data_IF_151682002372
#
_entry.id   IF_151682002372
#
_cell.length_a   1.000
_cell.length_b   1.000
_cell.length_c   1.000
_cell.angle_alpha   90.00
_cell.angle_beta   90.00
_cell.angle_gamma   90.00
#
_symmetry.space_group_name_H-M   'P 1'
#
loop_
_entity.id
_entity.type
_entity.pdbx_description
1 polymer ?
#
# COMPACT_ATOMS: atom_id res chain seq x y z
N UNK A 1 -33.91 -33.69 -41.50
CA UNK A 1 -34.37 -32.71 -40.77
C UNK A 1 -33.55 -32.11 -39.70
N UNK A 2 -32.81 -31.57 -40.00
CA UNK A 2 -31.54 -31.43 -38.31
C UNK A 2 -31.94 -29.97 -37.96
N UNK A 3 -32.42 -30.36 -36.78
CA UNK A 3 -32.46 -29.25 -35.89
C UNK A 3 -31.34 -28.45 -35.41
N UNK A 4 -31.24 -26.96 -35.58
CA UNK A 4 -29.72 -26.39 -35.24
C UNK A 4 -30.07 -25.89 -34.10
N UNK A 5 -29.65 -26.51 -33.02
CA UNK A 5 -29.66 -25.83 -31.48
C UNK A 5 -28.01 -24.61 -31.05
N UNK A 6 -29.00 -23.39 -31.11
CA UNK A 6 -28.09 -22.09 -31.08
C UNK A 6 -27.68 -21.98 -29.42
N UNK A 7 -26.04 -22.44 -30.01
CA UNK A 7 -25.15 -22.16 -28.43
C UNK A 7 -25.50 -20.27 -28.24
N UNK A 8 -25.94 -20.17 -26.84
CA UNK A 8 -25.96 -18.97 -26.90
C UNK A 8 -24.87 -18.55 -25.75
N UNK A 9 -24.35 -17.79 -26.59
CA UNK A 9 -22.78 -16.82 -26.46
C UNK A 9 -23.03 -16.12 -24.91
N UNK A 10 -22.77 -16.15 -23.72
CA UNK A 10 -23.02 -15.48 -22.84
C UNK A 10 -21.69 -14.45 -22.74
N UNK A 11 -21.96 -13.20 -23.39
CA UNK A 11 -20.73 -11.81 -23.49
C UNK A 11 -20.90 -11.84 -21.76
N UNK A 12 -19.85 -12.20 -20.97
CA UNK A 12 -19.21 -11.62 -19.80
C UNK A 12 -18.66 -10.18 -20.23
N UNK A 13 -19.68 -9.63 -19.55
CA UNK A 13 -19.47 -7.98 -20.02
C UNK A 13 -18.18 -8.14 -18.50
N UNK A 14 -16.50 -7.94 -19.13
CA UNK A 14 -15.75 -7.35 -18.16
C UNK A 14 -16.43 -6.25 -17.47
N UNK A 15 -16.66 -5.67 -16.55
CA UNK A 15 -16.56 -4.47 -16.15
C UNK A 15 -15.46 -3.81 -15.90
N UNK A 16 -14.79 -2.81 -17.36
CA UNK A 16 -14.00 -1.92 -16.80
C UNK A 16 -13.08 -1.71 -15.35
N UNK A 17 -12.85 -2.04 -14.45
CA UNK A 17 -12.41 -1.05 -13.18
C UNK A 17 -12.09 -0.24 -13.31
N UNK A 18 -12.99 0.78 -12.75
CA UNK A 18 -12.05 1.80 -13.15
C UNK A 18 -11.33 2.17 -12.33
N UNK A 19 -9.63 2.93 -13.00
CA UNK A 19 -8.34 2.47 -12.33
C UNK A 19 -8.17 3.43 -11.55
N UNK A 20 -7.55 2.89 -10.24
CA UNK A 20 -7.13 3.73 -9.15
C UNK A 20 -6.62 5.22 -10.00
N UNK A 21 -6.56 5.53 -9.14
CA UNK A 21 -5.61 6.89 -9.76
C UNK A 21 -4.81 7.62 -8.41
N UNK A 22 -3.62 7.68 -8.51
CA UNK A 22 -2.91 8.20 -7.70
C UNK A 22 -2.00 9.14 -8.11
N UNK A 23 -1.81 10.31 -7.03
CA UNK A 23 -0.93 11.86 -7.52
C UNK A 23 -0.21 12.09 -6.05
N UNK A 24 0.39 12.57 -6.43
CA UNK A 24 0.89 13.57 -4.84
C UNK A 24 2.08 14.70 -5.66
N UNK A 25 2.32 15.52 -4.52
CA UNK A 25 2.80 17.13 -4.51
C UNK A 25 3.90 17.12 -3.48
N UNK A 26 5.17 17.92 -3.47
CA UNK A 26 6.16 17.93 -2.74
C UNK A 26 6.25 19.97 -2.48
N UNK A 27 6.05 20.08 -0.87
CA UNK A 27 5.67 21.07 -0.46
C UNK A 27 6.80 21.53 0.83
N UNK A 28 6.95 22.73 0.83
CA UNK A 28 7.80 23.33 2.58
C UNK A 28 6.28 23.31 3.78
N UNK A 29 6.50 22.58 4.73
CA UNK A 29 5.21 22.29 5.79
C UNK A 29 5.60 22.90 6.56
N UNK A 30 5.34 23.95 6.02
CA UNK A 30 5.56 25.91 6.99
C UNK A 30 5.59 27.49 6.81
N UNK A 31 6.02 28.22 7.54
CA UNK A 31 5.76 29.78 7.06
C UNK A 31 7.22 30.10 6.08
N UNK A 32 7.02 30.88 5.84
CA UNK A 32 8.43 32.03 5.20
C UNK A 32 10.08 32.24 5.76
N UNK A 33 9.21 31.71 7.27
CA UNK A 33 10.38 32.63 8.66
C UNK A 33 11.06 31.60 9.64
N UNK A 34 10.86 30.47 9.07
CA UNK A 34 11.58 28.78 10.26
C UNK A 34 11.63 27.69 8.97
N UNK A 35 12.92 27.20 9.72
CA UNK A 35 12.82 26.18 8.50
C UNK A 35 11.82 24.73 8.18
N UNK A 36 11.54 25.32 7.17
CA UNK A 36 10.33 24.49 6.95
C UNK A 36 10.26 22.92 6.73
N UNK A 37 9.90 21.78 7.46
CA UNK A 37 10.20 20.18 6.01
C UNK A 37 9.63 20.24 5.11
N UNK A 38 10.79 20.05 4.36
CA UNK A 38 10.26 19.26 3.10
C UNK A 38 9.56 18.00 3.59
N UNK A 39 8.30 18.36 2.32
CA UNK A 39 7.02 17.32 3.18
C UNK A 39 6.35 17.14 1.45
N UNK A 40 5.74 15.81 1.45
CA UNK A 40 4.64 15.26 0.70
C UNK A 40 3.67 14.99 1.20
N UNK A 41 2.68 15.02 0.45
CA UNK A 41 1.48 14.86 0.11
C UNK A 41 0.73 14.03 -0.98
N UNK A 42 -0.12 12.85 -0.79
CA UNK A 42 -0.06 11.78 -1.41
C UNK A 42 -1.21 11.87 -1.16
N UNK A 43 -2.00 11.82 -2.40
CA UNK A 43 -3.81 11.21 -2.54
C UNK A 43 -3.91 10.11 -3.53
N UNK A 44 -5.08 9.19 -3.45
CA UNK A 44 -6.01 8.54 -4.71
C UNK A 44 -7.27 8.19 -4.34
N UNK A 45 -7.95 7.33 -5.27
CA UNK A 45 -9.13 6.79 -5.29
C UNK A 45 -9.06 5.03 -5.12
N UNK A 46 -10.18 4.91 -4.85
CA UNK A 46 -10.06 3.49 -4.89
C UNK A 46 -11.24 2.98 -5.50
N UNK A 47 -10.93 1.82 -6.22
CA UNK A 47 -12.12 0.98 -7.55
C UNK A 47 -13.55 1.31 -6.34
N UNK A 48 -14.63 1.86 -7.07
CA UNK A 48 -15.72 1.40 -6.68
C UNK A 48 -16.43 0.34 -6.21
N UNK A 49 -15.66 -0.81 -7.06
CA UNK A 49 -15.78 -2.20 -6.40
C UNK A 49 -15.45 -2.59 -4.89
N UNK A 50 -13.98 -1.84 -4.48
CA UNK A 50 -13.45 -2.43 -3.58
C UNK A 50 -13.42 -1.70 -2.18
N UNK A 51 -15.16 0.05 -2.37
CA UNK A 51 -15.00 0.36 -1.12
C UNK A 51 -15.83 -0.45 -0.31
N UNK A 52 -15.64 -0.41 1.30
CA UNK A 52 -15.85 -1.10 2.36
C UNK A 52 -15.61 -2.17 2.64
N UNK A 53 -14.37 -2.79 1.72
CA UNK A 53 -14.43 -4.20 1.81
C UNK A 53 -13.28 -3.85 2.91
N UNK A 54 -12.50 -4.65 3.65
CA UNK A 54 -11.60 -5.21 4.64
C UNK A 54 -10.26 -5.03 3.54
N UNK A 55 -9.26 -4.19 4.49
CA UNK A 55 -8.15 -3.73 3.33
C UNK A 55 -6.88 -2.89 3.93
N UNK A 56 -5.98 -2.44 2.92
CA UNK A 56 -4.70 -1.79 3.57
C UNK A 56 -4.60 -0.76 2.81
N UNK A 57 -3.96 0.56 3.07
CA UNK A 57 -3.35 1.75 2.27
C UNK A 57 -1.60 1.31 2.57
N UNK A 58 -1.24 1.71 1.79
CA UNK A 58 0.56 1.83 1.74
C UNK A 58 0.93 2.67 0.59
N UNK A 59 2.33 3.19 1.18
CA UNK A 59 3.03 4.61 0.61
C UNK A 59 4.16 4.17 1.17
N UNK A 60 5.10 4.28 -0.02
CA UNK A 60 6.55 3.70 0.29
C UNK A 60 7.77 4.66 -1.10
N UNK A 61 8.64 4.64 -0.11
CA UNK A 61 9.58 5.75 -0.89
C UNK A 61 10.81 4.37 -1.72
N UNK A 62 10.92 4.87 -3.00
CA UNK A 62 12.09 3.94 -4.09
C UNK A 62 13.08 4.88 -4.15
N UNK A 63 14.21 4.16 -3.48
CA UNK A 63 15.59 4.81 -4.31
C UNK A 63 15.52 3.99 -5.90
N UNK A 64 15.70 5.41 -6.99
CA UNK A 64 16.38 5.13 -8.31
C UNK A 64 16.85 3.95 -8.52
N UNK A 65 18.21 3.89 -7.53
CA UNK A 65 19.36 3.02 -7.53
C UNK A 65 19.05 1.45 -7.29
N UNK A 66 17.57 1.25 -6.87
CA UNK A 66 17.17 0.04 -6.62
C UNK A 66 15.66 0.26 -7.03
N UNK A 67 15.42 -0.74 -8.20
CA UNK A 67 13.81 -0.29 -8.57
C UNK A 67 13.14 -1.33 -7.97
N UNK A 68 11.91 -0.68 -8.20
CA UNK A 68 10.86 -2.38 -8.09
C UNK A 68 10.66 -2.85 -6.33
N UNK A 69 11.91 -2.18 -5.54
CA UNK A 69 11.95 -2.37 -3.81
C UNK A 69 11.61 -1.03 -3.24
N UNK A 70 10.58 -0.78 -2.71
CA UNK A 70 10.55 0.36 -1.67
C UNK A 70 12.28 0.32 -0.43
N UNK A 71 11.83 1.27 -0.39
CA UNK A 71 13.56 1.64 0.72
C UNK A 71 12.75 1.54 2.04
N UNK A 72 11.23 2.23 2.52
CA UNK A 72 10.75 2.12 3.83
C UNK A 72 9.21 2.26 2.91
N UNK A 73 8.41 2.51 4.49
CA UNK A 73 6.69 2.92 3.83
C UNK A 73 6.45 3.67 5.01
N UNK A 74 5.47 4.24 4.62
CA UNK A 74 4.82 5.65 5.51
C UNK A 74 4.10 5.19 6.60
N UNK A 75 3.88 5.06 7.89
CA UNK A 75 3.81 4.40 8.82
C UNK A 75 2.79 5.25 9.83
N UNK A 76 1.58 5.22 10.79
CA UNK A 76 1.58 6.72 11.53
C UNK A 76 2.43 7.24 12.55
N UNK A 77 3.53 6.71 12.62
CA UNK A 77 4.61 6.90 13.38
C UNK A 77 5.89 7.65 12.32
N UNK A 78 5.91 7.86 11.14
CA UNK A 78 6.48 7.96 10.18
C UNK A 78 7.14 7.24 9.27
N UNK A 79 7.63 7.08 8.75
CA UNK A 79 8.91 6.23 7.66
C UNK A 79 9.49 5.33 8.53
N UNK A 80 9.32 4.20 7.92
CA UNK A 80 9.86 2.74 8.48
C UNK A 80 10.62 2.41 7.21
N UNK A 81 11.80 1.47 7.66
CA UNK A 81 12.83 0.88 6.59
C UNK A 81 12.24 -0.45 6.39
N UNK A 82 12.42 -0.43 4.72
CA UNK A 82 11.49 -2.18 4.84
C UNK A 82 12.79 -2.52 4.67
N UNK A 83 12.66 -3.83 5.34
CA UNK A 83 14.10 -4.67 5.65
C UNK A 83 13.99 -6.36 5.30
N UNK A 84 12.43 -6.55 4.66
CA UNK A 84 11.81 -8.02 4.41
C UNK A 84 10.78 -7.81 3.35
N UNK A 85 11.47 -8.82 2.07
CA UNK A 85 10.63 -8.71 1.27
C UNK A 85 8.84 -8.65 0.57
N UNK A 86 8.29 -8.54 1.70
CA UNK A 86 6.93 -8.21 1.58
C UNK A 86 6.22 -6.84 2.53
N UNK A 87 5.11 -5.99 2.35
CA UNK A 87 4.91 -5.07 2.83
C UNK A 87 4.59 -5.05 4.32
N UNK A 88 5.19 -3.94 5.40
CA UNK A 88 5.05 -3.75 6.59
C UNK A 88 3.82 -4.61 7.27
N UNK A 89 3.97 -4.92 8.08
CA UNK A 89 2.34 -5.67 8.79
C UNK A 89 1.83 -4.07 9.16
N UNK A 90 0.68 -3.94 8.49
CA UNK A 90 -0.01 -2.53 8.84
C UNK A 90 -1.78 -3.20 9.55
N UNK A 91 -2.08 -2.08 9.61
CA UNK A 91 -3.44 -2.24 10.68
C UNK A 91 -4.76 -2.38 10.03
N UNK A 92 -5.02 -3.40 9.65
CA UNK A 92 -6.25 -3.83 8.79
C UNK A 92 -7.57 -2.88 9.10
N UNK A 93 -7.71 -2.50 8.06
CA UNK A 93 -9.23 -1.00 7.99
C UNK A 93 -10.23 -1.96 7.68
N UNK A 94 -11.37 -2.21 8.19
CA UNK A 94 -12.47 -2.58 8.22
C UNK A 94 -13.10 -2.33 6.98
N UNK A 95 -13.11 -1.35 6.72
CA UNK A 95 -13.78 -1.09 5.58
C UNK A 95 -12.87 0.25 4.78
N UNK A 96 -12.38 -0.01 3.65
CA UNK A 96 -11.46 0.98 2.95
C UNK A 96 -12.64 1.89 2.31
N UNK A 97 -12.22 3.30 2.81
CA UNK A 97 -12.88 4.45 2.04
C UNK A 97 -12.78 4.63 0.75
N UNK A 98 -13.68 5.69 -0.19
CA UNK A 98 -13.56 5.72 -1.64
C UNK A 98 -12.19 6.80 -1.72
N UNK A 99 -11.68 7.43 -0.94
CA UNK A 99 -10.23 8.11 -1.31
C UNK A 99 -9.05 7.88 0.14
N UNK A 100 -8.04 7.96 -0.10
CA UNK A 100 -6.88 8.45 0.73
C UNK A 100 -6.38 9.48 0.44
N UNK A 101 -5.70 9.77 1.83
CA UNK A 101 -4.47 10.80 1.66
C UNK A 101 -3.81 10.99 2.66
N UNK A 102 -2.30 11.08 2.51
CA UNK A 102 -1.00 10.97 3.20
C UNK A 102 -0.34 12.10 3.22
N UNK A 103 0.06 12.78 4.17
CA UNK A 103 0.97 13.50 4.18
C UNK A 103 2.08 13.50 5.25
N UNK A 104 3.42 13.14 5.06
CA UNK A 104 4.59 12.73 5.82
C UNK A 104 6.05 13.99 5.46
N UNK A 105 6.77 14.61 6.36
CA UNK A 105 7.97 15.07 5.59
C UNK A 105 8.65 14.62 5.09
N UNK A 106 9.80 14.63 4.18
CA UNK A 106 10.69 13.82 3.94
C UNK A 106 11.54 13.82 5.00
N UNK A 107 12.28 12.81 4.93
CA UNK A 107 12.60 11.92 5.71
C UNK A 107 14.51 12.42 5.42
N UNK A 108 15.43 12.60 6.47
CA UNK A 108 16.65 12.47 6.66
C UNK A 108 17.19 11.60 6.08
N UNK A 109 16.80 10.34 6.23
CA UNK A 109 17.37 8.87 5.41
C UNK A 109 15.86 8.16 5.73
N UNK A 110 16.36 7.10 4.84
CA UNK A 110 15.20 6.21 4.71
C UNK A 110 15.61 5.05 5.99
N UNK A 111 16.48 5.09 6.58
CA UNK A 111 16.79 4.43 8.12
C UNK A 111 16.60 5.21 9.19
N UNK A 112 16.93 6.74 9.66
CA UNK A 112 17.10 7.60 10.40
C UNK A 112 15.75 8.37 10.47
N UNK A 113 14.73 8.49 11.41
CA UNK A 113 14.02 9.16 11.58
C UNK A 113 14.31 10.69 11.88
N UNK A 114 13.39 11.84 11.25
CA UNK A 114 13.52 13.31 11.07
C UNK A 114 12.69 13.66 9.71
N UNK A 115 13.07 14.97 9.83
CA UNK A 115 12.33 15.65 8.90
C UNK A 115 13.35 16.75 8.30
N UNK A 116 13.37 16.47 6.76
CA UNK A 116 14.99 17.07 5.93
C UNK A 116 14.20 18.10 5.85
N UNK A 117 14.94 19.32 5.72
CA UNK A 117 14.85 21.16 4.98
C UNK A 117 14.78 21.14 3.93
N UNK A 118 15.31 19.72 2.82
CA UNK A 118 15.94 19.87 1.74
C UNK A 118 15.15 18.66 0.78
N UNK A 119 14.98 18.23 -0.55
CA UNK A 119 14.63 17.24 -1.00
C UNK A 119 15.99 16.75 -1.43
N UNK A 120 16.64 17.13 -1.48
CA UNK A 120 18.14 17.00 -1.99
C UNK A 120 18.74 15.50 -2.08
N UNK A 121 19.08 14.54 -1.20
CA UNK A 121 19.06 13.56 -0.55
C UNK A 121 17.96 12.63 -1.61
N UNK A 122 16.99 13.17 -1.81
CA UNK A 122 15.51 12.03 -2.10
C UNK A 122 15.50 12.54 -3.93
N UNK A 123 15.98 13.58 -4.06
CA UNK A 123 15.67 13.75 -5.67
C UNK A 123 15.74 12.57 -6.52
N UNK A 124 14.42 12.35 -7.29
CA UNK A 124 14.58 11.58 -8.04
C UNK A 124 13.70 10.46 -7.46
N UNK A 125 13.81 10.60 -6.25
CA UNK A 125 13.25 8.58 -5.89
C UNK A 125 11.69 8.86 -6.34
N UNK A 126 10.99 7.63 -6.15
CA UNK A 126 9.63 8.00 -6.49
C UNK A 126 9.14 7.31 -5.50
N UNK A 127 7.71 8.39 -5.09
CA UNK A 127 6.64 7.65 -4.22
C UNK A 127 5.58 6.98 -4.87
N UNK A 128 5.21 5.41 -4.16
CA UNK A 128 4.29 4.97 -4.76
C UNK A 128 3.51 4.23 -3.41
N UNK A 129 1.74 4.69 -3.79
CA UNK A 129 0.98 4.44 -3.17
C UNK A 129 0.20 3.81 -3.65
N UNK A 130 -1.36 3.14 -2.77
CA UNK A 130 -2.07 2.03 -3.00
C UNK A 130 -2.46 1.35 -1.94
N UNK A 131 -3.66 0.64 -2.61
CA UNK A 131 -3.93 -0.33 -1.86
C UNK A 131 -4.47 -1.72 -1.55
N UNK A 132 -4.87 -2.52 -1.18
CA UNK A 132 -5.20 -3.82 -1.31
C UNK A 132 -6.33 -4.26 -0.52
N UNK A 133 -7.35 -5.47 -1.30
CA UNK A 133 -7.87 -5.81 -0.50
C UNK A 133 -8.64 -7.06 -0.12
N UNK A 134 -9.59 -7.51 1.29
CA UNK A 134 -9.97 -8.94 0.85
C UNK A 134 -11.50 -8.80 0.29
N UNK A 135 -11.42 -8.84 -1.73
CA UNK A 135 -12.08 -9.25 -2.53
C UNK A 135 -13.09 -10.85 -2.18
N UNK A 136 -14.18 -10.94 -2.61
CA UNK A 136 -14.99 -12.57 -2.41
C UNK A 136 -14.15 -13.51 -2.74
N UNK A 137 -13.33 -13.55 -3.61
CA UNK A 137 -12.77 -14.88 -3.53
C UNK A 137 -11.66 -15.13 -2.83
N UNK A 138 -11.12 -13.66 -2.06
CA UNK A 138 -9.97 -13.84 -0.95
C UNK A 138 -11.03 -14.31 0.23
N UNK A 139 -12.13 -14.31 0.50
CA UNK A 139 -13.20 -14.48 1.40
C UNK A 139 -13.19 -16.11 1.28
N UNK A 140 -13.08 -16.39 0.04
CA UNK A 140 -13.79 -17.77 -0.29
C UNK A 140 -12.85 -18.75 0.06
N UNK A 141 -10.85 -18.34 -0.28
CA UNK A 141 -9.86 -18.71 -0.01
C UNK A 141 -9.84 -19.01 1.88
N UNK A 142 -10.18 -18.04 2.48
CA UNK A 142 -9.99 -18.04 3.76
C UNK A 142 -11.06 -19.38 4.46
N UNK A 143 -11.99 -19.01 4.03
CA UNK A 143 -13.41 -19.66 4.28
C UNK A 143 -12.65 -21.53 4.12
N UNK A 144 -12.23 -21.30 3.22
CA UNK A 144 -11.71 -22.87 2.27
C UNK A 144 -10.45 -23.08 3.23
N UNK A 145 -9.74 -22.16 3.62
CA UNK A 145 -8.64 -22.22 4.16
C UNK A 145 -8.89 -23.01 5.86
N UNK A 146 -9.73 -22.38 6.48
CA UNK A 146 -10.11 -22.54 7.88
C UNK A 146 -10.52 -24.02 8.04
N UNK A 147 -12.00 -24.26 7.25
CA UNK A 147 -12.38 -25.67 6.99
C UNK A 147 -11.53 -26.62 6.57
N UNK A 148 -9.98 -26.68 5.83
CA UNK A 148 -9.61 -27.33 5.82
C UNK A 148 -8.72 -27.73 7.32
N UNK A 149 -8.23 -26.81 7.98
CA UNK A 149 -7.59 -26.88 9.13
C UNK A 149 -8.05 -27.63 10.29
N UNK A 150 -9.44 -26.97 10.25
CA UNK A 150 -10.11 -27.31 11.18
C UNK A 150 -11.01 -28.83 11.13
N UNK A 151 -10.96 -29.54 9.91
CA UNK A 151 -10.89 -31.00 9.75
C UNK A 151 -9.37 -31.86 10.05
N UNK A 152 -8.59 -30.89 10.09
CA UNK A 152 -6.99 -31.56 10.26
C UNK A 152 -6.67 -31.73 11.87
N UNK A 153 -7.18 -30.68 12.24
CA UNK A 153 -6.93 -30.46 13.88
C UNK A 153 -6.64 -31.42 14.28
N UNK A 154 -7.81 -32.32 14.74
CA UNK A 154 -7.72 -33.56 15.42
C UNK A 154 -6.58 -34.26 15.46
N UNK A 155 -6.16 -34.58 14.16
CA UNK A 155 -4.94 -35.05 13.48
C UNK A 155 -3.80 -34.39 13.85
N UNK A 156 -3.64 -33.28 13.70
CA UNK A 156 -2.66 -32.50 13.71
C UNK A 156 -2.07 -32.52 15.18
N UNK A 157 -2.89 -32.27 15.86
CA UNK A 157 -2.65 -32.25 17.11
C UNK A 157 -2.17 -33.83 18.41
N UNK A 158 -2.92 -34.81 17.30
CA UNK A 158 -2.69 -36.06 18.02
C UNK A 158 -1.28 -36.50 17.76
N UNK A 159 -0.73 -35.59 16.37
CA UNK A 159 0.91 -36.11 16.16
C UNK A 159 1.41 -34.87 16.87
N UNK A 160 0.97 -34.17 17.75
CA UNK A 160 2.31 -32.82 17.96
C UNK A 160 2.48 -31.61 16.73
N UNK A 161 1.88 -31.73 15.65
CA UNK A 161 2.08 -31.41 14.76
C UNK A 161 1.17 -29.66 14.48
N UNK A 162 0.36 -29.36 15.58
CA UNK A 162 -0.49 -28.35 15.35
C UNK A 162 0.23 -27.17 16.19
N UNK A 163 0.31 -25.88 15.18
CA UNK A 163 0.97 -24.80 15.32
C UNK A 163 -0.19 -23.83 15.62
N UNK A 164 0.55 -23.01 16.49
CA UNK A 164 -0.84 -22.14 17.20
C UNK A 164 -0.82 -21.24 15.88
N UNK A 165 -0.16 -21.02 15.20
CA UNK A 165 -0.53 -20.07 13.80
C UNK A 165 -1.55 -20.58 12.99
N UNK A 166 -1.97 -21.49 13.43
CA UNK A 166 -2.64 -22.35 12.62
C UNK A 166 -4.70 -21.82 13.32
N UNK A 167 -4.35 -21.05 14.31
CA UNK A 167 -5.89 -20.89 15.23
C UNK A 167 -6.40 -19.92 14.38
N UNK A 168 -5.50 -18.69 13.96
CA UNK A 168 -5.82 -17.64 13.35
C UNK A 168 -5.77 -17.76 11.96
N UNK A 169 -6.14 -16.83 11.20
CA UNK A 169 -6.05 -16.44 9.51
C UNK A 169 -5.45 -15.06 9.27
N UNK A 170 -4.74 -14.42 10.63
CA UNK A 170 -4.59 -13.14 10.37
C UNK A 170 -2.97 -12.94 9.16
N UNK A 171 -2.91 -13.54 9.11
CA UNK A 171 -0.99 -14.18 8.40
C UNK A 171 -1.95 -14.25 6.90
N UNK A 172 -2.60 -15.03 6.53
CA UNK A 172 -3.43 -15.58 5.32
C UNK A 172 -3.71 -14.40 5.09
N UNK A 173 -4.71 -13.99 5.95
CA UNK A 173 -5.03 -12.46 5.48
C UNK A 173 -4.60 -11.05 4.98
N UNK A 174 -3.63 -10.90 5.60
CA UNK A 174 -2.08 -10.01 5.26
C UNK A 174 -1.64 -10.11 4.04
N UNK A 175 -1.66 -11.52 3.60
CA UNK A 175 -0.61 -11.94 2.23
C UNK A 175 -1.39 -11.71 1.10
N UNK A 176 -2.86 -11.97 1.14
CA UNK A 176 -4.05 -11.60 0.45
C UNK A 176 -4.29 -10.40 0.09
N UNK A 177 -4.15 -9.87 1.08
CA UNK A 177 -4.55 -8.13 0.88
C UNK A 177 -3.07 -7.46 0.11
N UNK A 178 -1.61 -8.00 0.48
CA UNK A 178 -0.36 -7.74 -0.31
C UNK A 178 -0.77 -7.90 -1.72
N UNK A 179 -0.91 -9.25 -2.12
CA UNK A 179 -1.13 -9.92 -3.17
C UNK A 179 -2.14 -8.83 -4.17
N UNK A 180 -3.35 -8.63 -3.66
CA UNK A 180 -4.52 -7.60 -4.15
C UNK A 180 -4.20 -6.29 -4.46
N UNK A 181 -2.73 -5.53 -3.57
CA UNK A 181 -2.10 -4.22 -4.00
C UNK A 181 -0.67 -4.62 -5.04
N UNK A 182 -0.58 -5.92 -5.23
CA UNK A 182 0.58 -6.05 -5.80
C UNK A 182 0.24 -6.62 -7.95
N UNK A 183 -1.51 -7.11 -7.61
CA UNK A 183 -2.00 -7.40 -8.83
C UNK A 183 -2.84 -6.21 -9.35
N UNK A 184 -2.06 -5.54 -9.36
CA UNK A 184 -2.33 -3.71 -10.05
C UNK A 184 -2.76 -2.77 -9.45
N UNK A 185 -2.92 -2.70 -8.00
CA UNK A 185 -3.30 -1.62 -7.24
C UNK A 185 -2.48 -0.84 -6.55
N UNK A 186 -1.20 -0.47 -7.26
CA UNK A 186 0.38 0.08 -6.30
C UNK A 186 1.02 0.46 -7.82
N UNK A 187 1.01 1.96 -7.80
CA UNK A 187 1.04 3.05 -9.01
C UNK A 187 1.95 3.97 -8.13
N UNK A 188 2.88 4.55 -9.15
CA UNK A 188 4.11 6.19 -8.82
C UNK A 188 2.84 7.06 -8.46
N UNK A 189 2.88 7.31 -7.64
CA UNK A 189 2.05 9.13 -7.16
C UNK A 189 3.34 9.71 -7.46
N UNK A 190 4.53 10.29 -7.09
CA UNK A 190 5.26 11.42 -7.68
C UNK A 190 6.26 10.69 -7.68
N UNK A 191 7.16 11.73 -8.35
CA UNK A 191 9.06 11.70 -8.71
C UNK A 191 9.13 12.79 -7.88
N UNK A 192 10.46 12.41 -6.69
CA UNK A 192 10.45 13.72 -5.47
C UNK A 192 11.41 14.49 -6.46
N UNK A 193 11.06 15.78 -6.83
CA UNK A 193 11.82 16.77 -7.32
C UNK A 193 12.28 17.79 -6.42
N UNK A 194 13.59 18.32 -6.77
CA UNK A 194 14.41 19.31 -5.72
C UNK A 194 13.08 20.72 -5.23
N UNK A 195 13.51 20.86 -3.73
CA UNK A 195 12.81 21.92 -3.11
C UNK A 195 13.71 21.86 -2.06
N UNK A 196 14.13 23.32 -1.63
CA UNK A 196 14.75 23.85 -0.48
C UNK A 196 13.91 24.61 -0.17
N UNK A 197 13.56 24.21 1.68
CA UNK A 197 12.67 24.66 2.30
C UNK A 197 13.48 25.79 3.61
N UNK A 198 14.78 25.62 3.62
CA UNK A 198 15.56 26.85 4.42
C UNK A 198 15.09 28.33 3.80
N UNK A 199 15.20 29.21 4.88
CA UNK A 199 14.78 30.47 5.00
C UNK A 199 15.85 30.91 3.97
N UNK A 200 15.76 32.17 3.10
CA UNK A 200 17.29 32.94 2.82
C UNK A 200 18.21 32.91 3.83
N UNK A 201 19.55 33.18 3.59
CA UNK A 201 20.28 33.95 4.31
C UNK A 201 19.88 35.50 4.27
N UNK A 202 19.33 35.80 5.62
CA UNK A 202 18.88 37.06 5.87
C UNK A 202 20.35 37.64 6.13
N UNK A 203 20.73 38.24 4.42
CA UNK A 203 22.08 38.87 4.90
C UNK A 203 21.93 39.93 5.82
N UNK A 204 22.83 39.48 7.10
CA UNK A 204 23.70 41.14 7.89
C UNK A 204 23.56 41.99 7.20
N UNK A 205 23.22 43.21 6.94
CA UNK A 205 23.83 44.19 6.58
C UNK A 205 24.48 45.14 7.89
#
# INVERSE_FOLDING_TARGET
MLKKSVFILLLAQGTVAMAQTVSGNVFCAGTTYDPAPASVSISGTVAASDVDLPGAIWVGIEDPGTPGTPAAFLTPSGWVTWTTGGFPTYVETTAIGSTFSYSACIPVSPTVGGCAATSADFLGWKIYAGYGVLTAEHQAMIQKRRASLDAAKPWLQQKGKWRADYDDDIAFRNALIQKSANDSRWGTALTIPFINCTPPESGGQ
#
